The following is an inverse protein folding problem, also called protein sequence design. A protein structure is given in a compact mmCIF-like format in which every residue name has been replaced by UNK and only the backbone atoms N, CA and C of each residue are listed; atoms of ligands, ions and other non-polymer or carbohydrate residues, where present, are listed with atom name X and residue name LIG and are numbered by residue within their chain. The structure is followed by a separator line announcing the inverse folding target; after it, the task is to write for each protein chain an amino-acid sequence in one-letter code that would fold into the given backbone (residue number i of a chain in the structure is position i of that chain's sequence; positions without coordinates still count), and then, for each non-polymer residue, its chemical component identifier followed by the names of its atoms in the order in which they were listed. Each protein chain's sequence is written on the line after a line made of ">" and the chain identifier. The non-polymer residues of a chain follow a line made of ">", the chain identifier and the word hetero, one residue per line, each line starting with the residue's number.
data_IF_772136081335
#
_entry.id   IF_772136081335
#
_cell.length_a   1.000
_cell.length_b   1.000
_cell.length_c   1.000
_cell.angle_alpha   90.00
_cell.angle_beta   90.00
_cell.angle_gamma   90.00
#
_symmetry.space_group_name_H-M   'P 1'
#
loop_
_entity.id
_entity.type
_entity.pdbx_description
1 polymer ?
#
# COMPACT_ATOMS: atom_id res chain seq x y z
N UNK A 1 17.78 -1.72 10.22
CA UNK A 1 17.98 -2.60 9.71
C UNK A 1 17.11 -2.86 8.24
N UNK A 2 17.35 -3.47 7.52
CA UNK A 2 17.69 -3.62 6.18
C UNK A 2 16.36 -4.85 5.77
N UNK A 3 15.67 -4.68 4.85
CA UNK A 3 15.19 -5.95 4.34
C UNK A 3 15.93 -6.91 2.97
N UNK A 4 14.90 -7.77 3.08
CA UNK A 4 16.34 -8.69 2.04
C UNK A 4 15.36 -8.72 0.89
N UNK A 5 13.86 -9.24 0.76
CA UNK A 5 13.27 -9.88 -0.11
C UNK A 5 11.61 -9.03 0.33
N UNK A 6 11.11 -9.03 -0.93
CA UNK A 6 9.62 -8.50 -0.77
C UNK A 6 8.95 -9.51 -1.70
N UNK A 7 8.15 -10.41 -1.04
CA UNK A 7 6.93 -11.06 -1.78
C UNK A 7 5.78 -10.62 -1.79
N UNK A 8 4.66 -10.56 -3.37
CA UNK A 8 3.74 -9.36 -3.12
C UNK A 8 2.79 -11.34 -3.80
N UNK A 9 1.62 -10.97 -3.19
CA UNK A 9 0.63 -11.44 -3.00
C UNK A 9 0.00 -11.59 -4.74
N UNK A 10 -0.39 -12.38 -5.83
CA UNK A 10 -0.83 -12.07 -7.13
C UNK A 10 -2.14 -11.15 -6.70
N UNK A 11 -2.82 -11.43 -6.09
CA UNK A 11 -4.05 -11.03 -5.95
C UNK A 11 -4.19 -9.13 -5.48
N UNK A 12 -3.05 -8.70 -4.52
CA UNK A 12 -2.28 -7.84 -4.35
C UNK A 12 -1.80 -6.42 -5.47
N UNK A 13 -0.82 -7.24 -6.13
CA UNK A 13 -0.46 -7.30 -7.90
C UNK A 13 -1.68 -6.82 -8.57
N UNK A 14 -2.60 -7.68 -8.91
CA UNK A 14 -3.66 -7.49 -9.75
C UNK A 14 -4.79 -5.84 -9.30
N UNK A 15 -4.62 -5.90 -8.21
CA UNK A 15 -5.05 -4.55 -7.39
C UNK A 15 -4.27 -3.47 -7.17
N UNK A 16 -3.50 -3.23 -7.59
CA UNK A 16 -2.41 -2.52 -7.92
C UNK A 16 -2.30 -1.83 -9.35
N UNK A 17 -2.32 -2.58 -10.18
CA UNK A 17 -1.79 -2.79 -11.52
C UNK A 17 -3.18 -2.09 -11.52
N UNK A 18 -4.92 -2.49 -11.75
CA UNK A 18 -5.87 -1.86 -12.14
C UNK A 18 -5.70 -0.53 -11.30
N UNK A 19 -5.54 0.03 -10.43
CA UNK A 19 -5.37 0.99 -9.77
C UNK A 19 -4.30 1.93 -10.71
N UNK A 20 -3.04 1.72 -11.04
CA UNK A 20 -1.81 2.23 -11.56
C UNK A 20 -2.34 2.60 -13.01
N UNK A 21 -3.28 1.72 -13.59
CA UNK A 21 -3.89 1.88 -14.90
C UNK A 21 -5.37 2.48 -15.06
N UNK A 22 -6.28 2.64 -13.91
CA UNK A 22 -7.28 4.04 -14.15
C UNK A 22 -7.25 5.12 -14.18
N UNK A 23 -6.13 5.71 -14.19
CA UNK A 23 -6.28 7.22 -14.48
C UNK A 23 -4.90 7.37 -15.19
N UNK A 24 -4.45 8.46 -15.93
CA UNK A 24 -3.12 8.72 -16.68
C UNK A 24 -3.36 10.00 -16.58
N UNK A 25 -4.01 10.22 -15.64
CA UNK A 25 -3.86 11.96 -15.84
C UNK A 25 -3.07 12.74 -14.52
N UNK A 26 -3.35 11.65 -13.26
CA UNK A 26 -2.99 12.06 -11.45
C UNK A 26 -1.95 10.75 -11.69
N UNK A 27 -1.13 11.39 -10.79
CA UNK A 27 -0.51 10.05 -9.99
C UNK A 27 -1.41 9.25 -9.03
N UNK A 28 -1.73 7.89 -8.60
CA UNK A 28 -2.27 7.19 -7.93
C UNK A 28 -1.52 7.07 -6.71
N UNK A 29 -1.82 6.56 -5.53
CA UNK A 29 -0.92 6.42 -4.26
C UNK A 29 -1.96 5.07 -3.62
N UNK A 30 -0.81 4.49 -2.64
CA UNK A 30 -2.04 3.10 -1.49
C UNK A 30 -0.73 2.87 -1.03
N UNK A 31 -1.60 1.82 0.18
CA UNK A 31 -0.68 1.18 1.38
C UNK A 31 -0.77 0.18 1.08
N UNK A 32 0.28 -0.50 1.28
CA UNK A 32 0.74 -2.03 1.19
C UNK A 32 0.48 -2.57 2.76
N UNK A 33 -0.22 -3.48 3.02
CA UNK A 33 -0.34 -4.54 4.38
C UNK A 33 0.11 -5.90 4.10
N UNK A 34 0.71 -6.05 5.10
CA UNK A 34 1.74 -7.28 4.80
C UNK A 34 2.37 -7.52 5.99
N UNK A 35 3.61 -8.41 6.39
CA UNK A 35 4.34 -9.09 7.43
C UNK A 35 4.98 -9.07 7.16
N UNK A 36 6.47 -8.87 8.06
CA UNK A 36 8.22 -9.17 8.06
C UNK A 36 8.60 -10.60 8.63
N UNK A 37 9.04 -11.44 7.69
CA UNK A 37 9.21 -12.49 8.51
C UNK A 37 10.58 -12.69 9.28
N UNK A 38 10.68 -13.57 9.93
CA UNK A 38 12.06 -13.60 11.07
C UNK A 38 13.37 -13.35 10.03
N UNK A 39 13.18 -14.10 8.69
CA UNK A 39 14.23 -13.97 7.46
C UNK A 39 14.54 -12.53 7.20
N UNK A 40 13.25 -11.47 7.57
CA UNK A 40 13.43 -10.19 6.85
C UNK A 40 13.00 -10.60 5.49
N UNK A 41 11.90 -10.55 5.45
CA UNK A 41 11.28 -11.51 3.93
C UNK A 41 10.20 -10.25 3.93
N UNK A 42 9.52 -9.63 3.23
CA UNK A 42 8.43 -8.87 3.26
C UNK A 42 6.87 -9.43 2.71
N UNK A 43 6.24 -9.92 2.97
CA UNK A 43 5.06 -10.57 2.30
C UNK A 43 3.48 -9.73 2.88
N UNK A 44 3.51 -9.46 1.26
CA UNK A 44 2.41 -8.45 1.02
C UNK A 44 1.26 -9.45 0.50
N UNK A 45 0.21 -9.07 1.54
CA UNK A 45 -1.59 -9.67 1.27
C UNK A 45 -2.42 -8.92 0.47
N UNK A 46 -2.34 -7.64 0.97
CA UNK A 46 -3.14 -6.33 0.12
C UNK A 46 -2.63 -5.16 0.16
N UNK A 47 -3.56 -4.43 0.01
CA UNK A 47 -2.87 -2.99 -0.56
C UNK A 47 -4.41 -2.46 -0.79
N UNK A 48 -4.32 -1.23 0.61
CA UNK A 48 -5.60 0.07 0.35
C UNK A 48 -5.49 0.95 -0.63
N UNK A 49 -6.36 1.30 -1.94
CA UNK A 49 -6.51 2.34 -2.56
C UNK A 49 -6.10 3.69 -1.28
N UNK A 50 -5.74 4.82 -1.80
CA UNK A 50 -5.45 5.87 -1.28
C UNK A 50 -5.70 7.22 -1.61
N UNK A 51 -6.96 7.70 -1.35
CA UNK A 51 -7.03 9.62 -2.37
C UNK A 51 -5.91 10.13 -1.79
N UNK A 52 -5.35 10.82 -3.03
CA UNK A 52 -4.32 11.71 -2.47
C UNK A 52 -5.74 13.22 -2.25
N UNK A 53 -4.64 13.79 -1.20
CA UNK A 53 -5.74 14.88 -0.63
C UNK A 53 -4.41 15.92 -1.15
N UNK A 54 -3.77 15.93 -1.69
CA UNK A 54 -2.55 17.18 -2.51
C UNK A 54 -2.37 16.60 -3.45
N UNK A 55 -3.01 17.28 -4.79
CA UNK A 55 -2.24 17.15 -5.99
C UNK A 55 -1.26 17.57 -7.08
N UNK A 56 -0.46 18.19 -6.49
CA UNK A 56 0.67 18.70 -6.54
C UNK A 56 1.96 17.78 -6.89
N UNK A 57 2.51 18.31 -8.64
CA UNK A 57 3.19 16.95 -9.03
C UNK A 57 4.52 16.82 -7.76
N UNK A 58 5.15 15.63 -8.00
CA UNK A 58 6.39 15.14 -7.28
C UNK A 58 5.74 15.04 -5.78
N UNK A 59 4.78 15.34 -5.23
CA UNK A 59 4.28 15.57 -4.14
C UNK A 59 3.04 14.25 -3.36
N UNK A 60 3.87 13.16 -3.18
CA UNK A 60 2.64 11.99 -2.57
C UNK A 60 3.00 12.15 -1.29
N UNK A 61 2.38 12.69 -0.74
CA UNK A 61 1.96 12.50 1.23
C UNK A 61 1.30 11.91 1.80
N UNK A 62 1.37 10.61 2.72
CA UNK A 62 0.63 10.26 3.12
C UNK A 62 0.23 10.79 4.64
N UNK A 63 -1.29 11.26 4.97
CA UNK A 63 -1.47 12.39 6.32
C UNK A 63 -1.24 10.92 7.16
N UNK A 64 -0.92 11.49 8.92
CA UNK A 64 -1.25 10.39 9.53
C UNK A 64 -2.42 9.77 9.69
N UNK A 65 -3.37 10.54 9.92
CA UNK A 65 -4.87 10.38 9.65
C UNK A 65 -5.13 9.21 8.87
N UNK A 66 -4.89 8.77 7.52
CA UNK A 66 -4.65 8.06 6.38
C UNK A 66 -3.97 6.77 6.48
N UNK A 67 -2.53 6.99 7.77
CA UNK A 67 -1.86 6.03 8.27
C UNK A 67 -2.63 4.87 9.36
N UNK A 68 -3.15 6.28 10.27
CA UNK A 68 -4.63 5.37 11.19
C UNK A 68 -5.67 4.65 10.84
N UNK A 69 -5.82 5.30 10.07
CA UNK A 69 -7.21 4.67 9.23
C UNK A 69 -7.17 3.49 8.36
N UNK A 70 -5.71 2.82 7.79
CA UNK A 70 -5.16 1.84 7.08
C UNK A 70 -4.63 0.83 8.20
N UNK A 71 -3.91 1.61 9.76
CA UNK A 71 -3.83 0.48 10.86
C UNK A 71 -5.00 -0.23 10.95
N UNK A 72 -6.24 0.65 11.24
CA UNK A 72 -7.54 -0.02 11.71
C UNK A 72 -7.65 -1.26 10.19
N UNK A 73 -7.68 -0.99 9.25
CA UNK A 73 -8.27 -1.59 8.16
C UNK A 73 -6.97 -3.24 8.04
N UNK A 74 -6.32 -2.34 8.75
CA UNK A 74 -5.05 -3.71 8.72
C UNK A 74 -5.70 -4.46 10.20
N UNK A 75 -5.87 -4.12 10.97
CA UNK A 75 -6.55 -5.01 11.82
C UNK A 75 -7.56 -6.03 11.97
N UNK A 76 -8.86 -5.14 11.51
CA UNK A 76 -9.66 -6.17 10.61
C UNK A 76 -9.32 -7.19 9.89
N UNK A 77 -8.36 -6.70 8.35
CA UNK A 77 -7.73 -8.07 7.78
C UNK A 77 -7.44 -8.82 8.40
N UNK A 78 -6.76 -8.97 9.39
CA UNK A 78 -5.93 -9.87 10.06
C UNK A 78 -6.46 -10.48 11.63
N UNK A 79 -8.01 -10.73 11.24
CA UNK A 79 -8.57 -11.43 12.59
C UNK A 79 -9.40 -12.26 12.09
#
# INVERSE_FOLDING_TARGET
>A
MAVQAAHLDSDAFLVCLNHALSTEKEEVMGLCIGQVDTCRIVHIHSVIILRRSDKRKDRVEISPEQLSAASTEAEISFI
#
